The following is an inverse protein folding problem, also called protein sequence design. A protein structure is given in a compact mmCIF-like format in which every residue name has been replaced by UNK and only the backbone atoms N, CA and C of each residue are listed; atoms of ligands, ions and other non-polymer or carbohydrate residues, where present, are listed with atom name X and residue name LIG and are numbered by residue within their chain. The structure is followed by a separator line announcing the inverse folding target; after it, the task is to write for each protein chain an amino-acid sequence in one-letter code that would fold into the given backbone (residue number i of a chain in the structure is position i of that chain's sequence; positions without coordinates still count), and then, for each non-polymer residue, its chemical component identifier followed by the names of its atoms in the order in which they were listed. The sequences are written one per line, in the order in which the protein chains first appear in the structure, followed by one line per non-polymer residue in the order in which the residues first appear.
data_IF_385604311953
#
_entry.id   IF_385604311953
#
_cell.length_a   1.000
_cell.length_b   1.000
_cell.length_c   1.000
_cell.angle_alpha   90.00
_cell.angle_beta   90.00
_cell.angle_gamma   90.00
#
_symmetry.space_group_name_H-M   'P 1'
#
loop_
_entity.id
_entity.type
_entity.pdbx_description
1 polymer ?
#
# COMPACT_ATOMS: atom_id res chain seq x y z
N UNK A 1 -30.09 23.41 7.37
CA UNK A 1 -28.83 23.17 7.22
C UNK A 1 -27.56 23.43 6.22
N UNK A 2 -26.60 24.10 6.44
CA UNK A 2 -25.17 24.53 5.00
C UNK A 2 -24.52 23.24 5.35
N UNK A 3 -24.14 22.67 4.02
CA UNK A 3 -23.18 21.76 3.56
C UNK A 3 -21.82 21.66 3.92
N UNK A 4 -21.19 23.29 3.93
CA UNK A 4 -20.19 24.06 3.80
C UNK A 4 -19.41 23.76 5.00
N UNK A 5 -20.39 23.72 6.27
CA UNK A 5 -20.05 23.38 7.52
C UNK A 5 -19.34 22.42 7.83
N UNK A 6 -19.61 20.73 7.79
CA UNK A 6 -19.37 19.89 8.01
C UNK A 6 -17.91 19.93 7.37
N UNK A 7 -17.60 19.79 5.99
CA UNK A 7 -16.53 19.64 5.34
C UNK A 7 -15.20 20.51 6.20
N UNK A 8 -15.88 21.64 6.69
CA UNK A 8 -14.34 22.34 7.22
C UNK A 8 -13.80 21.49 8.75
N UNK A 9 -14.87 20.74 9.39
CA UNK A 9 -14.44 19.98 10.97
C UNK A 9 -13.50 18.63 10.67
N UNK A 10 -13.77 17.92 9.83
CA UNK A 10 -13.36 16.77 9.02
C UNK A 10 -12.23 17.41 8.44
N UNK A 11 -11.79 18.36 7.54
CA UNK A 11 -10.83 19.09 7.26
C UNK A 11 -9.50 19.17 7.63
N UNK A 12 -10.36 19.96 8.79
CA UNK A 12 -9.36 20.57 10.31
C UNK A 12 -9.06 19.55 10.76
N UNK A 13 -9.43 18.74 11.06
CA UNK A 13 -9.01 17.01 12.03
C UNK A 13 -7.92 16.29 11.10
N UNK A 14 -8.26 16.16 9.31
CA UNK A 14 -7.46 15.34 8.65
C UNK A 14 -5.60 16.50 8.82
N UNK A 15 -6.31 18.01 8.29
CA UNK A 15 -4.40 18.50 8.45
C UNK A 15 -3.97 18.60 9.88
N UNK A 16 -4.71 18.60 10.89
CA UNK A 16 -4.02 17.78 12.14
C UNK A 16 -2.96 17.09 12.71
N UNK A 17 -3.69 16.16 11.78
CA UNK A 17 -3.23 14.27 11.55
C UNK A 17 -2.26 14.31 10.46
N UNK A 18 -1.97 14.99 9.33
CA UNK A 18 -1.46 15.02 7.83
C UNK A 18 -0.24 13.88 8.16
N UNK A 19 0.84 14.31 9.10
CA UNK A 19 1.61 13.28 9.52
C UNK A 19 1.28 11.77 9.59
N UNK A 20 0.62 11.88 10.56
CA UNK A 20 0.35 10.73 10.83
C UNK A 20 -0.89 9.73 10.12
N UNK A 21 -1.43 10.15 9.42
CA UNK A 21 -2.03 9.59 8.12
C UNK A 21 -1.59 9.30 7.12
N UNK A 22 -0.24 10.46 6.85
CA UNK A 22 0.24 9.97 5.69
C UNK A 22 1.45 8.67 5.92
N UNK A 23 2.16 8.86 6.97
CA UNK A 23 2.78 7.62 7.62
C UNK A 23 2.20 6.27 8.03
N UNK A 24 0.57 5.84 7.91
CA UNK A 24 -0.16 4.86 7.50
C UNK A 24 -0.86 4.72 6.10
N UNK A 25 -0.31 5.89 4.98
CA UNK A 25 -0.41 5.21 3.79
C UNK A 25 -2.20 5.99 3.40
N UNK A 26 -2.67 6.91 4.30
CA UNK A 26 -3.91 7.98 4.06
C UNK A 26 -3.50 8.97 2.94
N UNK A 27 -4.34 9.35 1.83
CA UNK A 27 -4.25 10.00 1.26
C UNK A 27 -5.58 10.48 0.85
N UNK A 28 -5.37 11.91 0.76
CA UNK A 28 -6.48 12.48 0.49
C UNK A 28 -7.10 12.34 -1.55
N UNK A 29 -8.34 12.34 -1.45
CA UNK A 29 -8.72 12.08 -2.73
C UNK A 29 -8.81 13.45 -3.82
N UNK A 30 -8.49 13.21 -5.01
CA UNK A 30 -9.52 14.37 -5.97
C UNK A 30 -10.52 13.93 -6.53
N UNK A 31 -11.36 15.15 -6.30
CA UNK A 31 -13.00 15.12 -6.61
C UNK A 31 -13.04 14.01 -7.96
N UNK A 32 -12.71 13.90 -8.50
CA UNK A 32 -12.76 12.75 -9.29
C UNK A 32 -12.75 11.47 -9.13
N UNK A 33 -11.39 11.25 -8.20
CA UNK A 33 -11.32 9.75 -7.98
C UNK A 33 -12.36 9.62 -6.79
N UNK A 34 -12.82 10.44 -6.05
CA UNK A 34 -13.85 10.70 -5.24
C UNK A 34 -15.51 10.10 -5.65
N UNK A 35 -15.42 10.47 -6.76
CA UNK A 35 -16.88 10.22 -7.63
C UNK A 35 -16.94 8.84 -8.13
N UNK A 36 -15.61 8.30 -8.59
CA UNK A 36 -15.06 6.85 -9.09
C UNK A 36 -15.70 6.16 -7.88
N UNK A 37 -14.64 6.55 -6.72
CA UNK A 37 -14.96 5.56 -5.39
C UNK A 37 -16.30 5.56 -5.00
N UNK A 38 -17.02 6.70 -4.72
CA UNK A 38 -18.45 6.35 -4.39
C UNK A 38 -19.35 5.26 -5.11
N UNK A 39 -19.52 5.77 -7.03
CA UNK A 39 -19.46 4.59 -7.72
C UNK A 39 -19.14 3.43 -7.45
N UNK A 40 -17.64 3.20 -6.93
CA UNK A 40 -17.80 1.51 -6.92
C UNK A 40 -18.21 1.31 -5.78
N UNK A 41 -18.89 1.80 -4.84
CA UNK A 41 -19.19 1.72 -3.68
C UNK A 41 -20.86 1.05 -3.81
N UNK A 42 -21.31 2.28 -4.66
CA UNK A 42 -22.89 1.84 -4.36
C UNK A 42 -23.05 0.29 -5.14
N UNK A 43 -22.13 0.07 -6.27
CA UNK A 43 -22.33 -0.89 -6.95
C UNK A 43 -21.83 -1.98 -6.18
N UNK A 44 -20.88 -2.05 -5.43
CA UNK A 44 -20.75 -3.50 -4.20
C UNK A 44 -21.99 -3.68 -3.27
N UNK A 45 -22.32 -2.45 -2.63
CA UNK A 45 -23.62 -2.82 -1.73
C UNK A 45 -25.06 -2.82 -1.85
N UNK A 46 -24.98 -4.08 -1.25
CA UNK A 46 -26.08 -5.05 -1.58
C UNK A 46 -27.14 -4.43 -0.13
N UNK A 47 -28.51 -4.69 -0.15
CA UNK A 47 -29.42 -4.86 1.11
C UNK A 47 -29.33 -5.71 1.96
N UNK A 48 -29.03 -5.42 3.39
CA UNK A 48 -28.94 -5.86 4.28
C UNK A 48 -27.54 -5.59 4.37
N UNK A 49 -26.46 -4.69 3.87
CA UNK A 49 -25.42 -4.31 4.26
C UNK A 49 -25.31 -3.11 4.91
N UNK A 50 -24.46 -3.10 6.53
CA UNK A 50 -24.97 -1.67 7.37
C UNK A 50 -25.03 -0.69 7.08
N UNK A 51 -24.34 -0.10 5.64
CA UNK A 51 -24.30 1.37 5.35
C UNK A 51 -25.51 1.20 3.96
N UNK A 52 -25.72 0.05 3.87
CA UNK A 52 -26.21 0.09 2.30
C UNK A 52 -27.96 1.13 1.80
N UNK A 53 -27.70 1.99 1.65
CA UNK A 53 -28.61 3.09 1.38
C UNK A 53 -28.45 3.91 2.09
N UNK A 54 -27.26 4.76 2.40
CA UNK A 54 -26.51 5.64 3.59
C UNK A 54 -25.91 6.33 2.78
N UNK A 55 -26.47 7.55 2.22
CA UNK A 55 -25.57 8.58 2.15
C UNK A 55 -23.99 8.99 2.39
N UNK A 56 -22.70 9.01 2.11
CA UNK A 56 -21.75 8.79 2.34
C UNK A 56 -20.75 10.04 1.26
N UNK A 57 -19.56 10.50 1.96
CA UNK A 57 -18.44 11.31 1.25
C UNK A 57 -16.98 10.72 1.68
N UNK A 58 -16.43 10.20 0.35
CA UNK A 58 -14.94 10.01 0.67
C UNK A 58 -14.47 10.90 1.37
N UNK A 59 -13.84 10.58 2.56
CA UNK A 59 -12.41 11.70 3.65
C UNK A 59 -11.44 11.45 2.92
N UNK A 60 -11.14 9.96 2.12
CA UNK A 60 -9.88 10.05 1.59
C UNK A 60 -9.67 8.23 1.49
N UNK A 61 -8.83 7.78 1.24
CA UNK A 61 -8.06 6.44 0.52
C UNK A 61 -6.65 6.23 1.38
N UNK A 62 -6.75 5.09 1.24
CA UNK A 62 -5.01 4.26 1.32
C UNK A 62 -4.39 3.99 0.51
N UNK A 63 -3.06 4.36 0.46
CA UNK A 63 -2.06 3.74 -0.62
C UNK A 63 -1.73 2.23 -0.33
N UNK A 64 -1.99 1.74 -1.73
CA UNK A 64 -1.69 0.34 -1.24
C UNK A 64 -2.51 -0.90 -0.63
N UNK A 65 -3.58 -0.20 -0.17
CA UNK A 65 -5.09 -1.29 0.09
C UNK A 65 -5.90 -0.49 -0.93
N UNK A 66 -7.12 -0.99 -0.69
CA UNK A 66 -8.43 -0.84 -1.42
C UNK A 66 -9.35 -0.31 -0.51
N UNK A 67 -8.64 0.17 0.48
CA UNK A 67 -9.57 1.26 1.94
C UNK A 67 -10.16 1.97 1.45
N UNK A 68 -10.96 2.76 1.67
CA UNK A 68 -10.96 4.51 1.89
C UNK A 68 -12.38 4.58 3.45
N UNK A 69 -11.71 5.89 3.49
CA UNK A 69 -12.71 6.26 4.92
C UNK A 69 -13.87 7.66 4.43
N UNK A 70 -15.27 7.03 4.88
CA UNK A 70 -16.11 7.75 4.63
C UNK A 70 -16.45 8.69 6.04
N UNK A 71 -17.08 9.69 5.58
CA UNK A 71 -18.16 10.55 6.31
C UNK A 71 -19.56 9.75 6.12
N UNK A 72 -20.16 9.45 7.10
CA UNK A 72 -21.89 8.98 6.81
C UNK A 72 -22.84 10.07 7.20
N UNK A 73 -23.84 10.08 6.45
CA UNK A 73 -24.99 11.69 6.00
C UNK A 73 -25.37 11.32 7.84
N UNK A 74 -25.71 10.33 8.11
CA UNK A 74 -26.55 9.43 9.30
C UNK A 74 -25.71 8.76 9.80
N UNK A 75 -26.00 8.19 11.35
CA UNK A 75 -25.05 7.69 12.25
C UNK A 75 -25.91 6.59 12.12
N UNK A 76 -24.89 5.15 12.49
CA UNK A 76 -25.27 4.00 12.12
C UNK A 76 -24.43 3.23 13.08
N UNK A 77 -25.58 2.54 13.89
CA UNK A 77 -24.98 2.33 15.17
C UNK A 77 -23.58 2.97 16.28
N UNK A 78 -24.71 4.14 16.30
CA UNK A 78 -23.54 5.29 17.29
C UNK A 78 -22.09 5.24 16.33
N UNK A 79 -21.58 5.15 15.07
CA UNK A 79 -20.81 5.60 14.25
C UNK A 79 -21.47 6.69 13.00
N UNK A 80 -20.24 7.95 13.17
CA UNK A 80 -20.57 8.56 11.77
C UNK A 80 -19.62 8.02 10.46
N UNK A 81 -18.91 7.72 10.68
CA UNK A 81 -17.82 7.46 10.06
C UNK A 81 -17.87 5.50 9.61
N UNK A 82 -17.11 5.24 8.40
CA UNK A 82 -16.77 3.71 8.02
C UNK A 82 -15.56 3.78 7.36
N UNK A 83 -14.62 2.84 7.87
CA UNK A 83 -13.55 2.14 6.88
C UNK A 83 -14.05 1.29 6.42
N UNK A 84 -14.42 1.37 4.73
CA UNK A 84 -14.44 0.05 3.73
C UNK A 84 -13.37 -0.44 2.88
N UNK A 85 -13.05 -1.55 2.99
CA UNK A 85 -12.52 -2.22 2.24
C UNK A 85 -13.42 -2.66 0.66
N UNK A 86 -12.82 -2.20 -0.08
CA UNK A 86 -13.61 -2.06 -1.61
C UNK A 86 -13.18 -3.39 -2.19
N UNK A 87 -13.95 -3.89 -3.00
CA UNK A 87 -13.55 -5.36 -4.11
C UNK A 87 -13.03 -4.94 -5.48
N UNK A 88 -13.76 -4.04 -5.71
CA UNK A 88 -13.46 -3.66 -6.99
C UNK A 88 -14.39 -4.84 -8.07
N UNK A 89 -15.39 -5.15 -7.49
CA UNK A 89 -16.48 -6.13 -7.70
C UNK A 89 -17.65 -5.59 -8.68
N UNK A 90 -18.73 -6.49 -8.51
CA UNK A 90 -19.64 -6.48 -9.10
C UNK A 90 -21.01 -6.44 -7.83
N UNK A 91 -22.68 -6.55 -7.77
CA UNK A 91 -23.00 -6.50 -6.26
C UNK A 91 -22.57 -7.52 -5.49
N UNK A 92 -22.09 -7.38 -3.94
CA UNK A 92 -21.42 -7.96 -3.04
C UNK A 92 -22.40 -8.54 -2.19
N UNK A 93 -22.61 -9.86 -1.79
CA UNK A 93 -23.28 -10.26 -0.37
C UNK A 93 -22.93 -9.87 1.06
N UNK A 94 -23.62 -9.19 1.52
CA UNK A 94 -23.43 -8.58 3.11
C UNK A 94 -22.54 -9.74 3.74
N UNK A 95 -21.74 -9.75 4.31
CA UNK A 95 -21.01 -8.27 5.07
C UNK A 95 -19.80 -7.56 3.92
N UNK A 96 -19.70 -8.53 2.90
CA UNK A 96 -19.38 -7.74 1.84
C UNK A 96 -19.49 -6.50 0.78
N UNK A 97 -18.85 -5.08 0.93
CA UNK A 97 -17.64 -4.98 1.10
C UNK A 97 -17.24 -4.89 2.69
N UNK A 98 -16.33 -5.12 3.06
CA UNK A 98 -15.82 -5.45 4.36
C UNK A 98 -16.09 -3.80 4.98
N UNK A 99 -16.22 -3.83 5.90
CA UNK A 99 -17.01 -2.11 6.94
C UNK A 99 -16.27 -2.35 7.84
N UNK A 100 -16.12 -1.76 8.52
CA UNK A 100 -15.92 -1.30 10.04
C UNK A 100 -16.47 0.32 9.68
N UNK A 101 -17.20 0.32 11.21
CA UNK A 101 -17.62 1.80 11.61
C UNK A 101 -16.90 1.92 13.17
N UNK A 102 -16.83 3.38 12.25
CA UNK A 102 -16.38 4.23 13.29
C UNK A 102 -16.74 5.42 14.14
N UNK A 103 -16.74 5.53 15.31
CA UNK A 103 -17.40 6.26 15.95
C UNK A 103 -16.77 7.57 15.73
N UNK A 104 -15.31 7.36 16.40
CA UNK A 104 -14.84 8.51 16.80
C UNK A 104 -12.91 7.96 16.03
N UNK A 105 -12.52 9.31 15.38
CA UNK A 105 -11.52 9.15 14.44
C UNK A 105 -10.32 9.19 15.23
N UNK A 106 -9.85 9.87 16.11
CA UNK A 106 -8.80 9.68 17.36
C UNK A 106 -8.64 8.49 17.45
N UNK A 107 -9.37 8.26 18.02
CA UNK A 107 -9.62 6.86 18.80
C UNK A 107 -9.50 5.61 17.59
N UNK A 108 -10.19 5.85 16.84
CA UNK A 108 -9.55 5.09 15.73
C UNK A 108 -7.94 4.92 14.78
N UNK A 109 -7.58 6.21 15.28
CA UNK A 109 -6.05 6.84 14.31
C UNK A 109 -5.17 6.11 15.47
N UNK A 110 -5.45 6.24 16.88
CA UNK A 110 -4.41 5.76 18.01
C UNK A 110 -4.17 3.79 17.50
N UNK A 111 -5.33 3.54 17.43
CA UNK A 111 -5.44 1.82 17.28
C UNK A 111 -5.09 1.21 16.17
N UNK A 112 -5.11 2.32 14.96
CA UNK A 112 -3.92 1.72 13.35
C UNK A 112 -2.66 2.26 13.67
N UNK A 113 -2.14 3.15 14.53
CA UNK A 113 -0.97 3.48 14.87
C UNK A 113 -0.08 2.33 15.44
N UNK A 114 1.26 1.70 14.51
CA UNK A 114 1.47 0.76 15.36
C UNK A 114 2.18 0.97 16.84
N UNK A 115 2.36 0.77 18.02
CA UNK A 115 3.21 1.21 19.51
C UNK A 115 4.74 0.94 18.66
N UNK A 116 5.53 1.80 19.87
CA UNK A 116 7.13 1.95 19.10
C UNK A 116 7.80 0.51 19.46
N UNK A 117 7.27 -0.20 20.48
CA UNK A 117 8.03 -1.55 19.98
C UNK A 117 7.41 -2.57 19.29
N UNK A 118 6.12 -2.40 18.88
CA UNK A 118 5.70 -3.20 17.82
C UNK A 118 6.90 -2.60 16.18
N UNK A 119 6.70 -1.16 16.23
CA UNK A 119 7.85 -1.06 14.96
C UNK A 119 9.09 -1.52 15.45
N UNK A 120 9.31 -1.45 16.35
CA UNK A 120 11.05 -1.77 16.29
C UNK A 120 10.84 -3.24 16.21
N UNK A 121 10.00 -3.92 16.18
CA UNK A 121 9.84 -5.74 16.21
C UNK A 121 10.12 -5.29 14.44
N UNK A 122 9.16 -4.97 13.66
CA UNK A 122 8.89 -4.76 12.16
C UNK A 122 10.02 -4.36 11.69
N UNK A 123 10.62 -3.33 12.56
CA UNK A 123 12.02 -2.98 11.74
C UNK A 123 13.19 -4.24 11.34
N UNK A 124 12.89 -5.14 13.01
CA UNK A 124 13.97 -5.96 13.24
C UNK A 124 13.65 -7.16 12.32
N UNK A 125 12.56 -7.55 12.01
CA UNK A 125 12.13 -8.29 11.07
C UNK A 125 12.68 -7.90 9.44
N UNK A 126 12.04 -6.67 9.41
CA UNK A 126 12.89 -6.46 8.05
C UNK A 126 14.23 -6.32 7.94
N UNK A 127 15.02 -5.74 8.71
CA UNK A 127 16.65 -5.87 8.91
C UNK A 127 17.23 -7.29 8.80
N UNK A 128 16.26 -8.47 9.75
CA UNK A 128 16.99 -9.21 8.94
C UNK A 128 16.52 -10.19 7.52
N UNK A 129 15.28 -10.44 7.09
CA UNK A 129 15.22 -10.47 5.60
C UNK A 129 16.21 -9.11 4.58
N UNK A 130 16.40 -7.69 5.12
CA UNK A 130 17.08 -7.11 4.08
C UNK A 130 18.71 -7.75 4.33
N UNK A 131 19.13 -8.67 5.22
CA UNK A 131 20.46 -9.04 5.82
C UNK A 131 20.90 -10.18 4.70
N UNK A 132 19.59 -10.87 4.50
CA UNK A 132 19.47 -12.48 3.81
C UNK A 132 19.73 -12.54 2.13
N UNK A 133 18.60 -10.56 1.89
CA UNK A 133 18.43 -10.75 0.52
C UNK A 133 19.74 -9.93 0.24
N UNK A 134 20.40 -9.10 0.83
CA UNK A 134 22.41 -8.80 0.62
C UNK A 134 23.36 -10.27 0.64
N UNK A 135 22.82 -10.93 1.05
CA UNK A 135 24.11 -12.37 1.19
C UNK A 135 23.29 -12.92 -0.12
N UNK A 136 22.50 -12.75 -0.70
CA UNK A 136 21.93 -13.73 -2.13
C UNK A 136 22.43 -12.89 -3.17
N UNK A 137 22.57 -11.04 -2.84
CA UNK A 137 23.07 -11.00 -3.94
C UNK A 137 24.43 -10.69 -4.14
N UNK A 138 24.77 -10.68 -3.16
CA UNK A 138 26.43 -10.76 -2.94
C UNK A 138 26.97 -12.07 -3.73
N UNK A 139 26.29 -12.69 -3.35
CA UNK A 139 26.79 -14.59 -3.61
C UNK A 139 26.31 -14.70 -5.56
N UNK A 140 25.61 -13.74 -5.83
CA UNK A 140 25.05 -14.29 -7.36
C UNK A 140 25.76 -13.28 -8.10
N UNK A 141 26.38 -11.96 -7.65
CA UNK A 141 27.50 -11.43 -8.31
C UNK A 141 29.00 -11.80 -7.99
N UNK A 142 29.41 -12.25 -7.00
CA UNK A 142 30.40 -13.41 -6.91
C UNK A 142 30.06 -14.55 -7.81
N UNK A 143 29.65 -15.39 -7.68
CA UNK A 143 29.31 -16.30 -9.04
C UNK A 143 29.32 -15.92 -10.70
N UNK A 144 28.29 -14.42 -10.61
CA UNK A 144 28.32 -13.76 -12.35
C UNK A 144 30.06 -13.90 -12.26
N UNK A 145 30.74 -12.77 -11.60
CA UNK A 145 32.48 -12.78 -11.67
C UNK A 145 33.14 -13.87 -11.84
N UNK A 146 33.27 -14.65 -11.37
CA UNK A 146 33.41 -16.10 -11.31
C UNK A 146 33.77 -16.81 -12.94
N UNK A 147 32.30 -16.40 -13.32
CA UNK A 147 31.78 -17.06 -14.56
C UNK A 147 32.47 -16.23 -15.69
N UNK A 148 32.19 -15.04 -15.26
CA UNK A 148 33.22 -14.15 -16.94
C UNK A 148 34.58 -14.31 -16.69
N UNK A 149 34.95 -14.65 -15.66
CA UNK A 149 36.50 -14.39 -15.69
C UNK A 149 37.17 -15.83 -16.22
N UNK A 150 36.11 -17.34 -15.93
CA UNK A 150 36.60 -18.39 -16.57
C UNK A 150 36.03 -18.33 -17.58
N UNK A 151 35.20 -18.12 -18.70
CA UNK A 151 35.02 -17.31 -20.17
C UNK A 151 36.54 -16.95 -20.24
N UNK A 152 37.06 -15.83 -20.20
CA UNK A 152 37.96 -14.76 -20.14
C UNK A 152 39.03 -15.80 -20.47
N UNK A 153 39.28 -16.70 -19.73
CA UNK A 153 40.32 -17.18 -19.72
C UNK A 153 40.21 -18.55 -20.61
N UNK A 154 39.02 -18.93 -20.62
CA UNK A 154 39.00 -19.93 -22.20
C UNK A 154 39.14 -19.13 -23.36
N UNK A 155 38.55 -18.23 -23.71
CA UNK A 155 38.87 -17.41 -24.57
C UNK A 155 40.43 -16.71 -24.96
N UNK A 156 40.42 -16.63 -23.99
CA UNK A 156 42.39 -16.21 -23.73
C UNK A 156 43.34 -17.75 -24.37
N UNK A 157 42.75 -18.82 -23.62
CA UNK A 157 43.20 -19.81 -24.15
C UNK A 157 43.15 -20.54 -25.66
N UNK A 158 41.59 -20.24 -26.01
CA UNK A 158 41.51 -20.51 -27.24
C UNK A 158 42.44 -19.79 -28.49
N UNK A 159 42.38 -18.57 -28.00
CA UNK A 159 42.90 -17.63 -29.21
C UNK A 159 44.99 -18.09 -29.03
N UNK A 160 45.42 -18.22 -28.00
CA UNK A 160 46.83 -18.74 -27.85
C UNK A 160 47.00 -20.04 -29.02
N UNK A 161 46.02 -20.83 -28.95
CA UNK A 161 45.99 -22.18 -29.55
C UNK A 161 45.81 -21.90 -30.80
N UNK A 162 45.06 -20.38 -31.52
CA UNK A 162 45.27 -20.32 -32.65
C UNK A 162 46.14 -19.66 -33.31
N UNK A 163 47.54 -18.76 -32.22
CA UNK A 163 49.05 -17.97 -32.63
C UNK A 163 49.28 -19.49 -33.33
N UNK A 164 49.65 -19.50 -34.35
CA UNK A 164 50.93 -20.16 -35.39
C UNK A 164 52.42 -19.21 -34.66
N UNK A 165 52.78 -20.70 -34.79
CA UNK A 165 54.19 -20.17 -34.10
C UNK A 165 55.32 -19.82 -35.16
N UNK A 166 54.46 -20.20 -36.36
CA UNK A 166 55.65 -18.82 -37.73
C UNK A 166 55.50 -17.64 -37.62
N UNK A 167 54.52 -16.80 -36.50
CA UNK A 167 53.75 -15.78 -36.06
C UNK A 167 55.47 -15.15 -35.41
N UNK A 168 56.58 -16.03 -34.90
CA UNK A 168 57.32 -15.49 -34.08
C UNK A 168 58.80 -15.44 -34.28
N UNK A 169 58.83 -15.49 -35.86
CA UNK A 169 59.97 -15.86 -36.17
C UNK A 169 60.89 -16.35 -35.96
N UNK A 170 61.08 -17.62 -35.66
CA UNK A 170 62.20 -18.22 -35.14
C UNK A 170 62.39 -18.92 -36.37
#
# INVERSE_FOLDING_TARGET
MNPQHYAEREQTWITAHEDKLSAIGFDLVTPDRNAGLLKQLEQELSPGHLIYGINASVLGAFSGTDDIILKLESEVEGAQYALVHLTWGGPQSPPCPSTQLIADLDEWLESVIPSPEKIAEINKFNEVRRRREKRRNQLSQLGYYLFILLVIVTLFFAFMTQIKPEWFGL
#
